data_IF_508159576395
#
_entry.id   IF_508159576395
#
_cell.length_a   1.000
_cell.length_b   1.000
_cell.length_c   1.000
_cell.angle_alpha   90.00
_cell.angle_beta   90.00
_cell.angle_gamma   90.00
#
_symmetry.space_group_name_H-M   'P 1'
#
loop_
_entity.id
_entity.type
_entity.pdbx_description
1 polymer ?
#
# COMPACT_ATOMS: atom_id res chain seq x y z
N UNK A 1 -10.26 -23.22 21.04
CA UNK A 1 -10.93 -23.04 19.81
C UNK A 1 -10.85 -21.59 19.57
N UNK A 2 -10.89 -20.41 20.59
CA UNK A 2 -10.44 -18.87 20.51
C UNK A 2 -9.50 -18.58 19.70
N UNK A 3 -8.51 -18.72 20.22
CA UNK A 3 -6.95 -18.65 20.02
C UNK A 3 -6.86 -19.76 18.58
N UNK A 4 -7.42 -20.34 18.22
CA UNK A 4 -6.74 -20.78 16.87
C UNK A 4 -7.70 -20.25 15.65
N UNK A 5 -9.20 -19.46 16.43
CA UNK A 5 -9.73 -18.97 15.16
C UNK A 5 -9.34 -17.31 14.82
N UNK A 6 -8.50 -16.68 15.83
CA UNK A 6 -7.96 -15.47 15.41
C UNK A 6 -6.78 -15.50 14.02
N UNK A 7 -6.05 -16.83 14.60
CA UNK A 7 -5.32 -17.05 13.41
C UNK A 7 -5.86 -17.49 12.12
N UNK A 8 -6.81 -18.61 11.92
CA UNK A 8 -7.47 -18.92 10.72
C UNK A 8 -8.42 -18.15 10.15
N UNK A 9 -9.22 -16.90 11.04
CA UNK A 9 -10.19 -15.70 10.81
C UNK A 9 -9.25 -14.78 10.12
N UNK A 10 -8.77 -14.33 11.46
CA UNK A 10 -8.08 -12.88 11.29
C UNK A 10 -6.88 -12.49 10.45
N UNK A 11 -5.99 -13.18 10.79
CA UNK A 11 -4.76 -14.03 9.98
C UNK A 11 -4.89 -14.43 8.92
N UNK A 12 -5.51 -15.93 8.38
CA UNK A 12 -4.87 -16.53 7.48
C UNK A 12 -6.35 -15.81 6.26
N UNK A 13 -7.24 -15.37 6.88
CA UNK A 13 -8.40 -15.30 6.09
C UNK A 13 -8.41 -13.84 5.70
N UNK A 14 -7.84 -12.40 6.64
CA UNK A 14 -7.41 -11.14 5.80
C UNK A 14 -6.57 -11.19 4.99
N UNK A 15 -5.51 -12.31 4.84
CA UNK A 15 -4.50 -12.43 4.26
C UNK A 15 -4.66 -12.46 3.17
N UNK A 16 -5.51 -13.63 2.98
CA UNK A 16 -6.04 -14.18 1.47
C UNK A 16 -7.01 -12.99 0.50
N UNK A 17 -8.03 -12.24 1.84
CA UNK A 17 -8.63 -11.48 1.14
C UNK A 17 -7.79 -9.90 0.55
N UNK A 18 -6.81 -9.83 0.98
CA UNK A 18 -5.96 -9.07 0.53
C UNK A 18 -5.28 -9.09 -0.64
N UNK A 19 -4.86 -10.57 -0.49
CA UNK A 19 -4.07 -10.83 -1.78
C UNK A 19 -5.04 -10.77 -3.04
N UNK A 20 -6.18 -11.06 -3.35
CA UNK A 20 -7.21 -11.31 -3.72
C UNK A 20 -7.41 -10.27 -4.43
N UNK A 21 -7.79 -8.96 -3.69
CA UNK A 21 -7.98 -7.41 -3.65
C UNK A 21 -7.04 -6.78 -4.32
N UNK A 22 -5.62 -6.97 -4.16
CA UNK A 22 -4.57 -6.48 -4.83
C UNK A 22 -4.18 -6.69 -6.14
N UNK A 23 -4.08 -8.59 -6.05
CA UNK A 23 -3.89 -8.72 -7.41
C UNK A 23 -5.13 -8.67 -8.64
N UNK A 24 -6.42 -8.62 -8.55
CA UNK A 24 -7.35 -8.47 -8.47
C UNK A 24 -7.08 -6.87 -9.59
N UNK A 25 -6.80 -5.72 -8.67
CA UNK A 25 -7.15 -4.26 -8.93
C UNK A 25 -5.85 -4.63 -9.78
N UNK A 26 -4.72 -4.99 -10.00
CA UNK A 26 -3.93 -4.48 -10.92
C UNK A 26 -4.25 -5.48 -12.14
N UNK A 27 -4.71 -6.79 -12.09
CA UNK A 27 -5.27 -7.48 -13.24
C UNK A 27 -6.52 -6.42 -14.18
N UNK A 28 -7.00 -5.64 -13.50
CA UNK A 28 -8.17 -5.14 -13.72
C UNK A 28 -7.75 -4.00 -14.74
N UNK A 29 -6.53 -2.82 -13.79
CA UNK A 29 -6.47 -2.23 -14.29
C UNK A 29 -4.96 -2.68 -16.03
N UNK A 30 -4.56 -3.48 -15.97
CA UNK A 30 -3.58 -4.04 -16.74
C UNK A 30 -4.87 -4.67 -17.83
N UNK A 31 -5.75 -4.84 -17.83
CA UNK A 31 -6.57 -5.71 -18.64
C UNK A 31 -7.57 -4.46 -19.22
N UNK A 32 -8.01 -3.45 -18.29
CA UNK A 32 -8.01 -2.35 -19.04
C UNK A 32 -7.19 -0.79 -20.36
N UNK A 33 -5.85 -1.38 -19.98
CA UNK A 33 -4.72 -0.98 -21.27
C UNK A 33 -5.43 -1.32 -22.35
N UNK A 34 -5.54 -2.08 -23.34
CA UNK A 34 -5.79 -2.74 -24.15
C UNK A 34 -4.12 -3.02 -25.07
N UNK A 35 -3.79 -2.11 -26.27
CA UNK A 35 -2.64 -2.56 -26.51
C UNK A 35 -1.38 -2.02 -26.52
N UNK A 36 -1.68 -0.65 -25.42
CA UNK A 36 -0.24 0.05 -25.00
C UNK A 36 0.82 -0.83 -24.09
N UNK A 37 1.73 -0.96 -24.49
CA UNK A 37 3.11 -1.50 -23.32
C UNK A 37 2.90 -0.32 -22.11
N UNK A 38 3.13 0.93 -22.29
CA UNK A 38 2.91 1.83 -21.75
C UNK A 38 1.97 1.67 -20.40
N UNK A 39 0.55 1.34 -21.19
CA UNK A 39 -0.48 1.39 -20.05
C UNK A 39 -0.41 -0.16 -19.32
N UNK A 40 -0.38 -0.87 -19.79
CA UNK A 40 0.00 -2.54 -19.41
C UNK A 40 1.02 -2.41 -18.10
N UNK A 41 1.94 -1.79 -18.58
CA UNK A 41 3.20 -1.53 -17.65
C UNK A 41 2.56 -0.89 -16.22
N UNK A 42 2.08 0.21 -16.33
CA UNK A 42 2.04 1.18 -15.42
C UNK A 42 1.12 0.91 -14.32
N UNK A 43 0.25 -0.08 -13.92
CA UNK A 43 -0.44 -0.69 -12.64
C UNK A 43 0.59 -1.70 -12.05
N UNK A 44 1.87 -2.06 -12.86
CA UNK A 44 2.79 -3.14 -11.90
C UNK A 44 3.82 -1.85 -11.65
N UNK A 45 4.13 -1.24 -12.26
CA UNK A 45 5.37 0.01 -11.43
C UNK A 45 4.16 0.55 -10.70
N UNK A 46 2.99 0.92 -10.49
CA UNK A 46 2.72 1.73 -9.10
C UNK A 46 2.26 0.71 -7.93
N UNK A 47 1.58 -0.71 -8.37
CA UNK A 47 2.35 -1.72 -7.29
C UNK A 47 3.91 -2.29 -6.30
N UNK A 48 4.96 -2.12 -7.70
CA UNK A 48 5.85 -1.90 -6.99
C UNK A 48 6.34 -0.63 -6.41
N UNK A 49 6.20 0.20 -7.09
CA UNK A 49 6.25 1.83 -5.97
C UNK A 49 5.32 1.88 -4.19
N UNK A 50 4.57 1.22 -3.75
CA UNK A 50 3.88 0.82 -2.97
C UNK A 50 4.73 -0.26 -1.97
N UNK A 51 5.02 -0.65 -2.42
CA UNK A 51 6.20 -1.87 -1.97
C UNK A 51 7.13 -1.29 -1.49
N UNK A 52 7.47 -0.03 -2.63
CA UNK A 52 8.71 0.03 -1.73
C UNK A 52 8.37 1.80 -0.51
N UNK A 53 7.26 2.31 -0.89
CA UNK A 53 7.11 3.10 0.26
C UNK A 53 6.42 2.55 1.49
N UNK A 54 5.58 1.12 1.00
CA UNK A 54 5.25 0.33 2.39
C UNK A 54 7.26 -0.40 3.21
N UNK A 55 7.75 -0.64 2.52
CA UNK A 55 9.41 -0.48 2.89
C UNK A 55 9.65 0.34 4.01
N UNK A 56 10.15 1.21 3.29
CA UNK A 56 10.15 2.85 3.97
C UNK A 56 9.10 3.20 5.21
N UNK A 57 8.11 3.13 4.69
CA UNK A 57 7.45 3.45 6.08
C UNK A 57 7.13 2.82 7.37
N UNK A 58 7.60 1.40 7.19
CA UNK A 58 7.91 0.44 8.06
C UNK A 58 8.93 0.64 9.09
N UNK A 59 9.85 1.43 8.89
CA UNK A 59 10.96 1.79 9.78
C UNK A 59 10.63 2.79 10.52
N UNK A 60 9.27 3.73 10.65
CA UNK A 60 9.07 5.23 10.90
C UNK A 60 7.83 4.79 12.43
N UNK A 61 7.33 3.50 12.17
CA UNK A 61 6.33 2.95 13.27
C UNK A 61 7.03 2.73 14.68
N UNK A 62 7.32 3.36 15.23
CA UNK A 62 8.05 3.35 16.13
C UNK A 62 7.13 4.52 17.51
N UNK A 63 6.69 3.89 18.94
CA UNK A 63 6.14 4.26 19.77
C UNK A 63 6.87 4.00 21.10
N UNK A 64 7.31 5.06 22.26
CA UNK A 64 7.41 4.98 23.52
C UNK A 64 6.74 4.52 23.97
N UNK A 65 5.57 4.23 24.07
CA UNK A 65 3.91 3.97 24.99
C UNK A 65 4.41 2.34 24.93
N UNK A 66 4.48 1.87 25.98
CA UNK A 66 4.62 1.26 27.08
C UNK A 66 3.13 -0.57 26.99
N UNK A 67 2.54 -1.36 26.54
CA UNK A 67 1.71 -1.62 26.46
C UNK A 67 1.15 -2.56 27.82
N UNK A 68 1.10 -1.97 28.88
CA UNK A 68 1.22 -2.25 30.13
C UNK A 68 -0.28 -2.28 30.55
N UNK A 69 -1.57 -3.13 29.79
CA UNK A 69 -2.41 -3.43 30.28
C UNK A 69 -3.47 -2.44 29.87
N UNK A 70 -4.45 -1.87 30.75
CA UNK A 70 -6.09 -1.40 30.88
C UNK A 70 -5.35 0.34 30.79
N UNK A 71 -3.83 0.64 31.08
CA UNK A 71 -3.62 2.34 31.10
C UNK A 71 -2.69 2.09 30.16
N UNK A 72 -2.90 2.10 29.23
CA UNK A 72 -2.82 2.20 27.50
C UNK A 72 -3.17 4.09 27.04
N UNK A 73 -2.39 4.57 26.05
CA UNK A 73 -2.65 5.67 25.64
C UNK A 73 -2.69 5.30 24.17
N UNK A 74 -4.05 4.59 23.44
CA UNK A 74 -4.44 3.92 22.49
C UNK A 74 -4.35 4.93 21.54
N UNK A 75 -4.25 6.18 21.60
CA UNK A 75 -4.00 7.74 20.98
C UNK A 75 -2.58 7.76 20.75
N UNK A 76 -1.46 7.50 21.10
CA UNK A 76 -0.07 7.22 21.16
C UNK A 76 0.23 6.08 20.01
N UNK A 77 -0.58 5.15 20.16
CA UNK A 77 -0.33 3.73 19.59
C UNK A 77 -1.02 4.08 18.35
N UNK A 78 -2.05 4.12 18.08
CA UNK A 78 -2.71 4.90 16.44
C UNK A 78 -1.86 5.70 16.03
N UNK A 79 -1.12 6.67 16.24
CA UNK A 79 -0.82 7.87 15.87
C UNK A 79 0.78 7.29 15.24
N UNK A 80 1.34 6.14 16.12
CA UNK A 80 2.41 5.53 15.62
C UNK A 80 2.34 4.62 14.23
N UNK A 81 1.20 4.25 14.45
CA UNK A 81 0.51 2.83 13.17
C UNK A 81 0.71 4.59 11.71
N UNK A 82 0.03 5.03 12.25
CA UNK A 82 -0.88 6.63 10.97
C UNK A 82 0.80 6.90 10.82
N UNK A 83 1.57 7.36 11.11
CA UNK A 83 2.69 7.88 11.17
C UNK A 83 3.77 7.35 10.35
N UNK A 84 3.64 5.73 10.53
CA UNK A 84 4.61 4.78 8.99
C UNK A 84 3.49 4.85 7.88
N UNK A 85 2.17 4.92 8.14
CA UNK A 85 0.90 4.93 6.86
C UNK A 85 1.76 6.34 6.49
N UNK A 86 1.27 7.98 7.08
CA UNK A 86 1.91 8.80 6.42
C UNK A 86 3.13 9.13 5.49
N UNK A 87 4.11 8.79 6.04
CA UNK A 87 5.35 8.53 5.25
C UNK A 87 5.58 7.60 4.17
N UNK A 88 4.66 6.04 4.62
CA UNK A 88 4.60 4.93 3.48
C UNK A 88 4.01 5.90 1.80
N UNK A 89 2.75 6.88 2.27
CA UNK A 89 1.61 7.31 1.98
C UNK A 89 2.17 8.55 0.54
N UNK A 90 3.38 9.36 1.42
CA UNK A 90 4.27 10.10 0.85
C UNK A 90 5.17 9.94 -0.14
N UNK A 91 6.28 8.70 0.23
CA UNK A 91 6.99 8.27 -0.72
C UNK A 91 6.12 7.17 -2.14
N UNK A 92 5.19 6.67 -1.46
CA UNK A 92 4.50 6.27 -2.67
C UNK A 92 3.79 7.06 -3.52
N UNK A 93 3.14 8.51 -2.98
CA UNK A 93 2.97 9.71 -4.11
C UNK A 93 4.20 10.61 -5.31
N UNK A 94 5.29 10.41 -4.30
CA UNK A 94 6.46 11.15 -5.02
C UNK A 94 7.01 10.08 -6.50
N UNK A 95 6.86 8.76 -6.18
CA UNK A 95 7.06 7.90 -6.65
C UNK A 95 6.42 7.25 -7.86
N UNK A 96 4.86 7.48 -7.09
CA UNK A 96 3.65 7.21 -8.62
C UNK A 96 4.08 9.09 -9.61
N UNK A 97 3.92 10.03 -8.87
CA UNK A 97 4.04 11.09 -9.92
C UNK A 97 5.88 11.05 -10.78
N UNK A 98 6.75 10.27 -10.07
CA UNK A 98 7.87 10.19 -11.37
C UNK A 98 7.55 8.85 -12.29
N UNK A 99 6.92 7.77 -11.91
CA UNK A 99 6.74 6.91 -12.96
C UNK A 99 5.36 7.51 -13.94
N UNK A 100 4.57 7.80 -13.99
CA UNK A 100 3.16 8.82 -14.29
C UNK A 100 4.67 9.90 -15.93
N UNK A 101 5.04 10.68 -14.98
CA UNK A 101 6.17 11.25 -16.49
C UNK A 101 7.42 10.32 -16.51
N UNK A 102 7.85 9.72 -16.16
CA UNK A 102 8.71 8.46 -17.05
C UNK A 102 7.91 7.61 -18.52
N UNK A 103 6.70 7.42 -17.68
CA UNK A 103 6.08 6.23 -18.22
C UNK A 103 5.37 7.05 -19.79
N UNK A 104 4.86 8.44 -19.39
CA UNK A 104 3.77 8.95 -20.69
C UNK A 104 4.20 10.14 -20.83
N UNK A 105 5.44 10.84 -20.43
CA UNK A 105 6.09 12.00 -20.38
C UNK A 105 5.23 13.21 -19.95
N UNK A 106 5.76 14.55 -19.43
CA UNK A 106 5.12 15.71 -19.06
C UNK A 106 4.16 16.30 -20.08
N UNK A 107 3.70 16.43 -21.12
CA UNK A 107 2.83 16.92 -21.62
C UNK A 107 1.64 16.09 -22.72
N UNK A 108 2.17 14.62 -22.44
CA UNK A 108 1.09 13.75 -22.36
C UNK A 108 -0.32 13.67 -21.84
N UNK A 109 -1.37 13.27 -22.45
CA UNK A 109 -2.72 13.66 -21.75
C UNK A 109 -2.75 12.40 -21.42
N UNK A 110 -2.61 11.14 -21.82
CA UNK A 110 -2.56 9.73 -22.09
C UNK A 110 -2.43 9.57 -20.47
N UNK A 111 -1.69 10.20 -19.52
CA UNK A 111 -1.55 9.86 -17.91
C UNK A 111 -2.62 10.21 -17.16
N UNK A 112 -3.07 11.46 -17.56
CA UNK A 112 -4.42 12.25 -16.91
C UNK A 112 -5.82 12.48 -16.75
N UNK A 113 -6.16 11.46 -17.99
CA UNK A 113 -7.46 11.19 -18.51
C UNK A 113 -7.47 9.94 -18.32
#
# INVERSE_FOLDING_TARGET
ADNVGDNVGDVAGMGADLFESYVGSILAAATLAGESSARMAFPMWLASAGLLGSFVGFFFVRTDEKGDGVKVNLGKLMFALEKGMYVANAVFLVLAVAIVVLLFGPDSTDGWK
#
